data_IF_542395263781
#
_entry.id   IF_542395263781
#
_cell.length_a   1.000
_cell.length_b   1.000
_cell.length_c   1.000
_cell.angle_alpha   90.00
_cell.angle_beta   90.00
_cell.angle_gamma   90.00
#
_symmetry.space_group_name_H-M   'P 1'
#
loop_
_entity.id
_entity.type
_entity.pdbx_description
1 polymer ?
#
# COMPACT_ATOMS: atom_id res chain seq x y z
N UNK A 1 -4.27 -41.07 3.52
CA UNK A 1 -4.18 -39.93 2.52
C UNK A 1 -4.34 -38.46 3.59
N UNK A 2 -2.85 -37.99 3.86
CA UNK A 2 -2.72 -37.13 4.59
C UNK A 2 -3.15 -35.66 4.05
N UNK A 3 -4.22 -35.04 4.35
CA UNK A 3 -4.24 -33.55 4.28
C UNK A 3 -3.04 -33.26 4.64
N UNK A 4 -2.35 -32.08 3.78
CA UNK A 4 -1.23 -31.06 3.70
C UNK A 4 -2.23 -30.01 4.74
N UNK A 5 -2.80 -29.82 5.15
CA UNK A 5 -3.21 -28.26 5.99
C UNK A 5 -2.24 -27.52 6.12
N UNK A 6 -1.64 -26.60 4.95
CA UNK A 6 -0.93 -25.82 5.53
C UNK A 6 -0.52 -24.60 6.21
N UNK A 7 -0.53 -24.52 6.93
CA UNK A 7 -0.65 -24.05 8.15
C UNK A 7 -0.32 -22.64 7.95
N UNK A 8 -1.52 -21.93 8.09
CA UNK A 8 -1.33 -20.42 7.73
C UNK A 8 -0.55 -19.93 8.38
N UNK A 9 0.40 -19.36 8.76
CA UNK A 9 1.49 -18.39 9.81
C UNK A 9 0.24 -17.21 10.23
N UNK A 10 0.29 -17.66 12.09
CA UNK A 10 -0.47 -16.64 12.37
C UNK A 10 0.03 -15.31 12.20
N UNK A 11 -1.06 -14.76 12.45
CA UNK A 11 -0.79 -12.84 12.41
C UNK A 11 0.45 -12.45 13.03
N UNK A 12 1.06 -12.62 14.26
CA UNK A 12 1.93 -12.46 15.31
C UNK A 12 3.58 -12.84 14.84
N UNK A 13 4.13 -13.56 13.46
CA UNK A 13 4.69 -14.03 12.77
C UNK A 13 5.32 -12.95 11.78
N UNK A 14 4.30 -11.82 11.65
CA UNK A 14 4.42 -10.65 10.39
C UNK A 14 4.00 -9.62 11.16
N UNK A 15 4.44 -8.74 12.55
CA UNK A 15 4.26 -7.06 12.81
C UNK A 15 5.10 -6.62 11.84
N UNK A 16 5.44 -6.85 10.40
CA UNK A 16 5.99 -5.51 9.42
C UNK A 16 5.32 -4.13 9.83
N UNK A 17 6.12 -3.83 10.29
CA UNK A 17 6.17 -2.22 10.62
C UNK A 17 5.94 -1.76 9.38
N UNK A 18 5.08 -0.32 9.59
CA UNK A 18 4.76 0.30 8.43
C UNK A 18 6.05 0.73 7.51
N UNK A 19 6.97 1.20 8.23
CA UNK A 19 8.62 0.96 7.77
C UNK A 19 8.92 0.04 6.97
N UNK A 20 8.67 -1.28 7.18
CA UNK A 20 8.96 -2.05 6.38
C UNK A 20 7.86 -2.38 5.34
N UNK A 21 6.92 -2.09 5.68
CA UNK A 21 5.87 -2.54 4.01
C UNK A 21 6.17 -1.46 3.38
N UNK A 22 6.37 -0.53 2.96
CA UNK A 22 6.63 0.92 2.66
C UNK A 22 7.95 0.34 1.79
N UNK A 23 8.81 -0.30 2.00
CA UNK A 23 9.81 -0.99 1.24
C UNK A 23 9.51 -2.17 0.10
N UNK A 24 8.62 -2.87 0.41
CA UNK A 24 7.77 -4.25 -0.07
C UNK A 24 6.89 -3.74 -1.05
N UNK A 25 7.78 -4.44 -2.42
CA UNK A 25 6.91 -4.75 -3.68
C UNK A 25 5.48 -4.43 -3.79
N UNK A 26 4.56 -4.34 -4.53
CA UNK A 26 2.95 -4.49 -4.57
C UNK A 26 2.83 -6.05 -5.38
N UNK A 27 2.19 -6.88 -4.81
CA UNK A 27 1.72 -7.66 -5.57
C UNK A 27 0.65 -8.07 -5.73
N UNK A 28 0.55 -8.47 -7.42
CA UNK A 28 -0.86 -8.77 -7.69
C UNK A 28 -1.11 -10.60 -8.26
N UNK A 29 -1.42 -10.88 -8.58
CA UNK A 29 -2.56 -12.42 -8.77
C UNK A 29 -0.95 -12.67 -10.08
N UNK A 30 -0.47 -12.00 -10.61
CA UNK A 30 0.74 -12.82 -11.75
C UNK A 30 2.37 -12.61 -10.82
N UNK A 31 2.42 -11.91 -9.54
CA UNK A 31 3.50 -11.72 -8.63
C UNK A 31 3.90 -9.81 -8.68
N UNK A 32 5.31 -9.66 -8.15
CA UNK A 32 5.49 -8.21 -8.29
C UNK A 32 4.80 -7.39 -9.30
N UNK A 33 4.13 -6.06 -9.09
CA UNK A 33 3.66 -4.99 -9.98
C UNK A 33 4.90 -4.60 -10.68
N UNK A 34 5.34 -4.34 -11.94
CA UNK A 34 6.27 -3.56 -12.37
C UNK A 34 5.93 -2.38 -13.34
N UNK A 35 6.60 -1.57 -13.20
CA UNK A 35 6.90 -0.38 -14.09
C UNK A 35 7.09 -0.80 -15.54
N UNK A 36 6.79 0.16 -16.91
CA UNK A 36 7.33 0.09 -17.92
C UNK A 36 8.89 -0.58 -18.60
N UNK A 37 9.87 -0.25 -17.49
CA UNK A 37 10.83 -0.37 -17.67
C UNK A 37 11.39 -1.37 -17.01
N UNK A 38 10.59 -2.61 -16.61
CA UNK A 38 10.55 -3.47 -15.50
C UNK A 38 11.26 -3.50 -14.21
N UNK A 39 11.13 -1.86 -13.48
CA UNK A 39 11.50 -1.78 -12.35
C UNK A 39 10.34 -2.17 -11.52
N UNK A 40 10.46 -2.96 -10.47
CA UNK A 40 9.52 -3.41 -9.52
C UNK A 40 9.17 -2.21 -8.35
N UNK A 41 7.85 -2.17 -8.75
CA UNK A 41 7.22 -1.27 -7.78
C UNK A 41 7.02 -1.27 -6.59
N UNK A 42 7.29 -0.61 -5.72
CA UNK A 42 7.17 -0.46 -3.87
C UNK A 42 5.46 -0.09 -3.52
N UNK A 43 5.40 -0.20 -2.36
CA UNK A 43 4.39 0.42 -1.65
C UNK A 43 4.46 2.32 -1.67
N UNK A 44 5.83 2.38 -1.45
CA UNK A 44 6.36 3.77 -1.12
C UNK A 44 5.67 4.44 -2.42
N UNK A 45 6.53 4.28 -3.21
CA UNK A 45 6.10 4.83 -5.04
C UNK A 45 5.15 4.78 -5.17
N UNK A 46 3.97 3.77 -5.15
CA UNK A 46 2.27 3.96 -5.14
C UNK A 46 1.68 4.94 -4.62
N UNK A 47 2.25 4.78 -3.17
CA UNK A 47 1.28 5.58 -2.16
C UNK A 47 1.79 6.99 -3.07
N UNK A 48 2.99 7.49 -3.14
CA UNK A 48 3.53 8.62 -3.65
C UNK A 48 2.85 9.39 -5.08
N UNK A 49 2.67 7.76 -5.93
CA UNK A 49 1.99 8.32 -7.11
C UNK A 49 0.59 8.54 -6.98
N UNK A 50 -0.33 7.75 -6.05
CA UNK A 50 -1.67 8.18 -5.73
C UNK A 50 -2.12 9.59 -4.98
N UNK A 51 -0.85 9.63 -4.77
CA UNK A 51 -1.07 11.61 -3.66
C UNK A 51 -1.01 12.50 -4.57
N UNK A 52 -0.32 12.12 -5.56
CA UNK A 52 -0.25 13.30 -6.46
C UNK A 52 -0.82 13.38 -7.62
N UNK A 53 -1.69 12.02 -8.02
CA UNK A 53 -3.09 11.86 -8.76
C UNK A 53 -3.88 13.15 -7.80
N UNK A 54 -4.34 12.21 -6.73
CA UNK A 54 -5.08 13.18 -5.84
C UNK A 54 -4.67 14.64 -6.09
N UNK A 55 -4.18 15.08 -5.20
CA UNK A 55 -3.23 16.78 -5.10
C UNK A 55 -3.82 17.63 -6.66
N UNK A 56 -3.56 16.72 -7.81
CA UNK A 56 -3.76 17.31 -8.98
C UNK A 56 -5.48 17.42 -8.97
N UNK A 57 -6.33 16.32 -8.87
CA UNK A 57 -7.91 16.31 -8.75
C UNK A 57 -8.42 17.71 -7.84
N UNK A 58 -7.87 17.06 -6.62
CA UNK A 58 -8.05 18.21 -5.27
C UNK A 58 -7.97 19.76 -5.98
N UNK A 59 -6.76 19.93 -6.47
CA UNK A 59 -6.30 21.09 -6.81
C UNK A 59 -7.25 21.46 -8.19
N UNK A 60 -7.58 20.58 -9.42
CA UNK A 60 -8.50 21.06 -9.89
C UNK A 60 -10.12 21.45 -9.60
N UNK A 61 -10.51 21.09 -8.77
CA UNK A 61 -11.58 21.46 -8.07
C UNK A 61 -11.42 22.92 -6.88
N UNK A 62 -10.37 23.19 -7.07
CA UNK A 62 -10.09 24.25 -5.77
C UNK A 62 -10.14 24.43 -4.64
N UNK A 63 -10.44 23.26 -4.40
CA UNK A 63 -10.38 23.05 -2.93
C UNK A 63 -8.73 22.99 -2.29
N UNK A 64 -8.53 23.62 -0.80
CA UNK A 64 -7.62 23.69 -0.59
C UNK A 64 -7.05 22.68 0.51
N UNK A 65 -6.07 22.60 0.64
CA UNK A 65 -5.81 21.29 1.76
C UNK A 65 -4.89 22.56 2.49
N UNK A 66 -5.22 22.70 4.29
CA UNK A 66 -4.55 23.53 4.99
C UNK A 66 -3.06 23.19 5.20
N UNK A 67 -3.59 21.68 5.80
CA UNK A 67 -1.93 21.14 5.78
C UNK A 67 -1.74 20.23 5.13
N UNK A 68 -0.93 20.09 4.03
CA UNK A 68 -0.43 19.21 3.22
C UNK A 68 0.28 17.76 3.94
N UNK A 69 1.21 17.87 4.73
CA UNK A 69 2.00 17.23 5.48
C UNK A 69 1.05 16.45 6.39
N UNK A 70 -0.13 16.55 7.09
CA UNK A 70 -1.01 15.37 7.66
C UNK A 70 -1.72 15.05 6.66
N UNK A 71 -2.18 15.89 5.89
CA UNK A 71 -2.99 15.17 4.43
C UNK A 71 -2.48 13.98 4.16
N UNK A 72 -0.74 14.14 3.31
CA UNK A 72 -0.33 13.09 2.78
C UNK A 72 -0.14 12.07 3.85
N UNK A 73 0.52 12.49 5.13
CA UNK A 73 0.06 11.11 5.99
C UNK A 73 -0.49 10.44 6.76
N UNK A 74 -2.09 11.00 6.41
CA UNK A 74 -3.23 10.18 6.75
C UNK A 74 -3.48 9.45 5.43
N UNK A 75 -3.48 9.79 3.92
CA UNK A 75 -3.55 8.92 3.07
C UNK A 75 -2.33 7.62 3.38
N UNK A 76 -1.22 7.94 3.80
CA UNK A 76 -0.36 6.77 3.54
C UNK A 76 -1.23 6.20 4.80
N UNK A 77 -1.30 6.32 5.47
CA UNK A 77 -1.98 5.68 7.06
C UNK A 77 -3.21 5.02 6.73
N UNK A 78 -4.39 5.47 5.92
CA UNK A 78 -5.33 5.08 5.36
C UNK A 78 -5.42 3.74 4.58
N UNK A 79 -4.17 4.08 3.39
CA UNK A 79 -4.05 2.69 2.24
C UNK A 79 -3.01 1.59 3.18
N UNK A 80 -2.58 2.18 4.43
CA UNK A 80 -1.52 0.88 5.10
C UNK A 80 -2.81 0.13 5.80
N UNK A 81 -3.68 0.71 5.83
CA UNK A 81 -4.10 0.18 7.24
C UNK A 81 -5.82 -0.55 6.65
N UNK A 82 -6.49 -0.43 4.89
CA UNK A 82 -6.82 -0.96 3.66
C UNK A 82 -5.90 -1.88 4.00
N UNK A 83 -4.44 -2.01 3.13
CA UNK A 83 -3.68 -3.16 3.12
C UNK A 83 -3.92 -4.42 4.24
N UNK A 84 -3.59 -4.42 5.49
CA UNK A 84 -3.76 -4.90 6.59
C UNK A 84 -4.90 -5.27 7.26
N UNK A 85 -6.21 -4.72 6.36
CA UNK A 85 -7.60 -5.37 6.58
C UNK A 85 -8.03 -6.28 6.22
N UNK A 86 -7.28 -6.33 4.87
CA UNK A 86 -7.73 -7.42 3.52
C UNK A 86 -7.52 -8.69 3.98
N UNK A 87 -7.81 -9.50 4.82
CA UNK A 87 -7.41 -10.96 5.36
C UNK A 87 -8.97 -11.11 5.74
N UNK A 88 -9.91 -10.74 5.20
CA UNK A 88 -11.19 -11.27 5.36
C UNK A 88 -11.91 -11.46 4.03
N UNK A 89 -11.03 -12.60 3.14
CA UNK A 89 -12.20 -13.33 2.04
C UNK A 89 -11.74 -14.68 2.05
#
# INVERSE_FOLDING_TARGET
MLTNFVRSKSRADYEVTKKKWLKMSIVDLNGPVQAKDGKIITHNEYIDWFIDELMELINDYQYIIEDEKKFKEEIAHFIYTLSDTGNHG
#
